data_IF_032322273902
#
_entry.id   IF_032322273902
#
_cell.length_a   1.000
_cell.length_b   1.000
_cell.length_c   1.000
_cell.angle_alpha   90.00
_cell.angle_beta   90.00
_cell.angle_gamma   90.00
#
_symmetry.space_group_name_H-M   'P 1'
#
loop_
_entity.id
_entity.type
_entity.pdbx_description
1 polymer ?
#
# COMPACT_ATOMS: atom_id res chain seq x y z
N UNK A 1 -0.65 -3.68 -4.94
CA UNK A 1 0.59 -3.67 -4.04
C UNK A 1 0.38 -5.25 -3.08
N UNK A 2 -0.21 -5.70 -1.85
CA UNK A 2 -0.13 -6.83 -1.30
C UNK A 2 -0.54 -7.70 -2.37
N UNK A 3 -1.38 -7.84 -3.33
CA UNK A 3 -1.86 -9.21 -3.89
C UNK A 3 -0.40 -9.67 -4.76
N UNK A 4 0.52 -8.74 -5.08
CA UNK A 4 1.43 -8.83 -6.05
C UNK A 4 2.69 -9.56 -5.21
N UNK A 5 2.80 -9.00 -3.80
CA UNK A 5 3.32 -9.70 -3.01
C UNK A 5 3.17 -11.40 -2.46
N UNK A 6 1.77 -11.58 -2.23
CA UNK A 6 1.42 -13.14 -1.78
C UNK A 6 1.09 -13.92 -2.97
N UNK A 7 0.96 -13.56 -4.41
CA UNK A 7 -0.08 -14.26 -5.31
C UNK A 7 -1.31 -14.41 -4.91
N UNK A 8 -1.69 -14.02 -4.15
CA UNK A 8 -3.26 -13.89 -3.55
C UNK A 8 -4.00 -12.49 -3.32
N UNK A 9 -5.46 -12.99 -3.58
CA UNK A 9 -6.72 -11.74 -3.49
C UNK A 9 -6.41 -11.54 -2.20
N UNK A 10 -6.57 -10.11 -1.66
CA UNK A 10 -6.72 -9.49 -0.33
C UNK A 10 -8.03 -10.09 -0.03
N UNK A 11 -7.83 -10.34 1.29
CA UNK A 11 -8.97 -10.57 2.25
C UNK A 11 -9.56 -12.27 2.09
N UNK A 12 -8.63 -12.68 0.86
CA UNK A 12 -8.62 -14.30 0.54
C UNK A 12 -9.94 -15.62 1.82
N UNK A 13 -9.35 -15.04 2.83
CA UNK A 13 -10.05 -15.90 4.31
C UNK A 13 -11.20 -14.96 4.56
N UNK A 14 -11.42 -14.14 4.19
CA UNK A 14 -13.19 -13.28 4.56
C UNK A 14 -13.91 -13.71 3.43
N UNK A 15 -15.38 -13.92 4.20
CA UNK A 15 -16.54 -13.93 3.37
C UNK A 15 -16.38 -11.98 2.70
N UNK A 16 -16.55 -12.23 1.63
CA UNK A 16 -16.76 -10.83 0.93
C UNK A 16 -17.87 -10.20 0.85
N UNK A 17 -18.67 -9.74 2.33
CA UNK A 17 -19.88 -9.17 2.80
C UNK A 17 -19.68 -7.98 3.62
N UNK A 18 -20.66 -7.14 4.06
CA UNK A 18 -20.78 -5.89 4.80
C UNK A 18 -20.03 -5.74 5.76
N UNK A 19 -19.45 -7.23 6.91
CA UNK A 19 -19.27 -7.34 7.64
C UNK A 19 -17.23 -7.21 7.35
N UNK A 20 -16.91 -7.25 5.94
CA UNK A 20 -15.35 -7.32 5.63
C UNK A 20 -15.03 -5.54 5.65
N UNK A 21 -16.37 -5.03 4.56
CA UNK A 21 -16.61 -3.37 4.45
C UNK A 21 -15.98 -2.68 5.74
N UNK A 22 -16.92 -3.53 6.56
CA UNK A 22 -17.08 -2.97 8.25
C UNK A 22 -15.64 -2.64 8.78
N UNK A 23 -14.71 -3.59 8.92
CA UNK A 23 -13.59 -4.28 9.40
C UNK A 23 -12.72 -3.28 8.33
N UNK A 24 -12.50 -3.31 7.54
CA UNK A 24 -11.57 -2.26 6.04
C UNK A 24 -11.78 -1.02 7.26
N UNK A 25 -13.22 -0.32 7.30
CA UNK A 25 -13.56 1.02 7.21
C UNK A 25 -13.26 1.06 8.83
N UNK A 26 -13.10 0.12 9.56
CA UNK A 26 -12.50 0.40 10.88
C UNK A 26 -10.93 0.12 10.68
N UNK A 27 -10.01 -0.21 9.75
CA UNK A 27 -8.46 -0.15 9.98
C UNK A 27 -8.13 -1.15 9.49
N UNK A 28 -8.70 -2.62 8.94
CA UNK A 28 -8.42 -3.59 8.53
C UNK A 28 -7.76 -3.51 7.18
N UNK A 29 -6.35 -3.86 7.17
CA UNK A 29 -5.82 -3.90 6.02
C UNK A 29 -5.32 -5.80 5.67
N UNK A 30 -4.33 -5.63 4.61
CA UNK A 30 -4.30 -6.89 3.85
C UNK A 30 -2.93 -6.86 4.60
N UNK A 31 -2.47 -8.13 4.71
CA UNK A 31 -1.14 -8.63 5.32
C UNK A 31 -0.26 -9.37 4.27
N UNK A 32 0.73 -8.27 4.17
CA UNK A 32 1.99 -8.78 3.61
C UNK A 32 2.62 -9.95 3.22
N UNK A 33 2.92 -10.46 2.54
CA UNK A 33 3.86 -11.94 2.31
C UNK A 33 5.18 -11.91 3.24
N UNK A 34 5.48 -13.05 3.20
CA UNK A 34 7.67 -12.82 4.36
C UNK A 34 8.09 -12.68 3.11
N UNK A 35 9.38 -11.87 3.39
CA UNK A 35 10.29 -11.80 2.68
C UNK A 35 10.62 -9.95 1.89
N UNK A 36 9.00 -8.94 1.92
CA UNK A 36 9.01 -8.46 1.80
C UNK A 36 9.89 -6.89 2.11
N UNK A 37 10.47 -6.19 0.82
CA UNK A 37 11.08 -4.80 1.57
C UNK A 37 10.32 -4.13 2.48
N UNK A 38 10.91 -3.43 3.57
CA UNK A 38 10.12 -2.51 4.30
C UNK A 38 9.79 -1.36 3.88
N UNK A 39 10.70 -0.69 2.59
CA UNK A 39 10.35 0.33 1.78
C UNK A 39 9.07 0.40 0.85
N UNK A 40 8.64 -0.96 0.33
CA UNK A 40 7.80 -1.57 -0.21
C UNK A 40 6.15 -1.31 1.11
N UNK A 41 6.54 -1.85 1.62
CA UNK A 41 5.19 -2.17 2.90
C UNK A 41 4.96 -0.70 3.52
N UNK A 42 6.11 0.12 3.55
CA UNK A 42 6.00 1.72 3.90
C UNK A 42 5.31 2.28 3.12
N UNK A 43 5.44 1.93 1.40
CA UNK A 43 4.78 2.60 0.28
C UNK A 43 3.26 2.20 0.47
N UNK A 44 3.15 0.61 0.70
CA UNK A 44 2.12 0.15 0.28
C UNK A 44 1.25 0.66 1.54
N UNK A 45 1.43 0.65 2.62
CA UNK A 45 0.94 1.22 3.91
C UNK A 45 0.34 2.86 3.64
N UNK A 46 0.99 3.83 3.23
CA UNK A 46 0.57 5.10 2.72
C UNK A 46 -0.19 5.22 1.63
N UNK A 47 -0.05 4.29 0.98
CA UNK A 47 -1.33 4.07 -0.67
C UNK A 47 -2.68 3.50 0.24
N UNK A 48 -2.82 2.38 1.49
CA UNK A 48 -4.02 2.29 2.22
C UNK A 48 -4.36 2.81 3.34
N UNK A 49 -3.42 4.08 3.73
CA UNK A 49 -4.02 5.33 4.59
C UNK A 49 -5.36 5.56 4.52
N UNK A 50 -6.09 5.30 6.33
CA UNK A 50 -7.15 5.55 6.63
C UNK A 50 -8.00 7.47 6.03
N UNK A 51 -7.33 8.12 5.93
CA UNK A 51 -6.80 9.33 5.67
C UNK A 51 -6.65 9.38 4.32
N UNK A 52 -7.72 10.10 3.39
CA UNK A 52 -7.27 10.01 1.62
C UNK A 52 -6.36 10.95 1.57
N UNK A 53 -6.09 12.22 2.23
CA UNK A 53 -5.07 13.31 2.67
C UNK A 53 -3.33 12.45 2.44
N UNK A 54 -3.64 11.55 3.40
CA UNK A 54 -1.90 11.14 3.58
C UNK A 54 -1.62 9.93 2.44
N UNK A 55 -2.68 9.53 1.41
CA UNK A 55 -2.31 9.17 0.21
C UNK A 55 -1.57 9.46 -0.59
N UNK A 56 0.07 8.80 -0.94
CA UNK A 56 0.65 9.78 -1.89
C UNK A 56 -0.35 9.36 -3.32
N UNK A 57 0.15 10.94 -4.23
CA UNK A 57 -0.29 10.83 -5.21
C UNK A 57 0.15 9.88 -6.16
N UNK A 58 -0.26 9.49 -7.91
CA UNK A 58 0.24 8.39 -8.63
C UNK A 58 1.37 8.93 -8.98
N UNK A 59 2.04 10.03 -9.02
CA UNK A 59 3.20 10.80 -9.36
C UNK A 59 4.20 10.54 -8.45
N UNK A 60 4.09 10.51 -7.48
CA UNK A 60 4.84 10.31 -5.87
C UNK A 60 5.29 8.72 -6.09
N UNK A 61 4.48 7.61 -6.30
CA UNK A 61 4.05 6.25 -6.20
C UNK A 61 5.31 6.20 -7.34
N UNK A 62 5.20 6.97 -8.22
CA UNK A 62 6.21 6.31 -9.48
C UNK A 62 7.29 6.71 -9.35
N UNK A 63 7.48 7.62 -8.63
CA UNK A 63 8.80 7.94 -8.48
C UNK A 63 9.84 7.43 -7.62
N UNK A 64 8.92 6.87 -6.76
CA UNK A 64 9.59 6.10 -5.76
C UNK A 64 10.11 4.78 -6.32
N UNK A 65 9.02 4.37 -7.09
CA UNK A 65 9.31 2.73 -7.69
C UNK A 65 10.72 3.00 -8.61
N UNK A 66 10.66 4.51 -9.58
CA UNK A 66 11.70 4.72 -10.41
C UNK A 66 13.49 4.89 -9.44
N UNK A 67 13.34 5.45 -8.40
CA UNK A 67 14.24 5.33 -7.92
C UNK A 67 14.96 3.94 -7.39
N UNK A 68 13.71 3.01 -6.61
CA UNK A 68 14.30 1.55 -6.09
C UNK A 68 14.56 0.80 -7.41
N UNK A 69 14.18 1.00 -8.93
CA UNK A 69 14.74 0.43 -10.07
C UNK A 69 16.00 0.75 -10.41
N UNK A 70 16.03 2.19 -10.00
CA UNK A 70 17.91 2.74 -10.14
C UNK A 70 18.83 2.14 -9.47
N UNK A 71 18.35 2.05 -8.01
CA UNK A 71 18.86 1.53 -6.46
C UNK A 71 19.94 0.06 -7.32
N UNK A 72 19.01 -0.63 -7.56
CA UNK A 72 18.98 -2.33 -7.86
C UNK A 72 19.61 -1.99 -9.27
N UNK A 73 20.10 -1.10 -10.07
CA UNK A 73 20.66 -0.99 -10.93
C UNK A 73 19.41 -1.78 -12.36
N UNK A 74 18.32 -1.46 -12.74
CA UNK A 74 17.54 -1.70 -13.86
C UNK A 74 17.79 -0.33 -14.72
N UNK A 75 18.25 -0.58 -15.79
CA UNK A 75 18.38 0.32 -16.84
C UNK A 75 17.11 -0.19 -17.89
N UNK A 76 16.19 1.68 -17.88
CA UNK A 76 15.43 1.57 -18.33
C UNK A 76 15.81 1.55 -19.99
N UNK A 77 15.41 0.75 -20.98
CA UNK A 77 15.42 0.72 -22.06
C UNK A 77 14.63 2.03 -22.89
N UNK A 78 14.84 2.85 -24.00
CA UNK A 78 14.96 4.26 -24.37
C UNK A 78 13.47 3.82 -25.09
N UNK A 79 12.47 2.96 -25.21
CA UNK A 79 11.37 2.06 -25.47
C UNK A 79 10.25 2.65 -24.82
N UNK A 80 10.46 2.93 -23.84
CA UNK A 80 9.28 3.40 -22.36
C UNK A 80 9.03 4.73 -22.76
N UNK A 81 8.99 5.28 -23.61
CA UNK A 81 8.57 6.64 -24.10
C UNK A 81 7.27 7.15 -22.88
N UNK A 82 6.17 6.56 -22.33
CA UNK A 82 5.39 6.42 -21.75
C UNK A 82 6.06 7.23 -20.31
N UNK A 83 7.30 6.87 -19.77
CA UNK A 83 8.01 6.64 -18.77
C UNK A 83 8.54 8.22 -18.69
N UNK A 84 9.09 8.42 -19.71
CA UNK A 84 9.75 10.04 -19.80
C UNK A 84 9.21 11.18 -19.55
N UNK A 85 8.03 10.86 -19.93
CA UNK A 85 7.48 12.50 -19.97
C UNK A 85 7.11 12.82 -19.00
N UNK A 86 6.72 12.43 -17.51
CA UNK A 86 6.24 12.87 -16.51
C UNK A 86 7.63 12.94 -15.81
N UNK A 87 8.76 12.82 -16.10
CA UNK A 87 9.82 12.80 -14.97
C UNK A 87 10.06 14.85 -15.37
N UNK A 88 10.06 15.86 -14.07
CA UNK A 88 10.38 16.96 -14.15
C UNK A 88 10.97 17.37 -13.00
N UNK A 89 12.06 17.65 -12.61
CA UNK A 89 12.51 18.22 -11.51
C UNK A 89 12.67 17.61 -10.25
N UNK A 90 13.54 16.94 -10.18
CA UNK A 90 14.49 16.82 -8.75
C UNK A 90 16.38 16.79 -9.14
N UNK A 91 16.22 18.11 -9.49
CA UNK A 91 17.78 18.22 -9.86
C UNK A 91 18.06 19.22 -8.67
N UNK A 92 18.27 18.74 -7.38
CA UNK A 92 18.82 19.17 -6.19
C UNK A 92 20.36 18.49 -6.03
N UNK A 93 21.11 19.99 -6.50
CA UNK A 93 22.49 19.56 -6.55
C UNK A 93 22.51 19.77 -4.60
N UNK A 94 23.02 18.66 -4.32
CA UNK A 94 22.75 18.82 -2.91
C UNK A 94 24.64 19.17 -2.55
N UNK A 95 24.99 20.30 -2.48
CA UNK A 95 26.73 20.52 -1.76
C UNK A 95 27.03 19.84 -0.46
N UNK A 96 26.68 18.98 0.33
CA UNK A 96 26.65 18.94 1.70
C UNK A 96 27.76 17.47 1.61
N UNK A 97 28.66 16.85 1.92
CA UNK A 97 28.82 15.92 2.29
C UNK A 97 28.67 15.00 3.26
N UNK A 98 28.07 15.24 4.43
CA UNK A 98 27.44 14.40 5.38
C UNK A 98 25.97 13.72 4.88
N UNK A 99 25.41 14.79 4.05
CA UNK A 99 23.69 14.36 2.92
C UNK A 99 24.30 13.20 2.37
N UNK A 100 24.83 13.35 1.52
CA UNK A 100 25.84 12.04 0.57
C UNK A 100 25.91 11.09 1.41
N UNK A 101 26.61 10.95 2.20
CA UNK A 101 26.80 9.60 3.38
C UNK A 101 25.31 9.14 3.81
N UNK A 102 24.21 9.83 4.14
CA UNK A 102 23.07 9.16 4.57
C UNK A 102 22.52 9.11 3.06
N UNK A 103 22.43 9.60 2.29
CA UNK A 103 21.50 9.06 0.80
C UNK A 103 22.30 7.75 0.77
N UNK A 104 24.07 7.49 0.79
CA UNK A 104 23.87 5.97 0.19
C UNK A 104 23.81 5.32 1.17
N UNK A 105 23.97 5.50 2.38
CA UNK A 105 23.36 4.44 3.26
C UNK A 105 22.03 3.91 3.27
N UNK A 106 21.32 4.98 2.85
CA UNK A 106 19.65 4.51 2.39
C UNK A 106 19.44 3.94 0.88
N UNK A 107 20.53 4.17 0.25
CA UNK A 107 20.58 3.30 -1.09
C UNK A 107 21.08 2.03 -0.61
N UNK A 108 21.96 1.81 0.11
CA UNK A 108 22.63 0.40 0.26
C UNK A 108 21.56 -0.49 0.94
N UNK A 109 20.68 0.27 1.93
CA UNK A 109 19.85 -0.65 2.79
C UNK A 109 18.40 -1.25 1.67
N UNK A 110 18.25 -0.10 0.76
CA UNK A 110 16.72 -0.27 -0.07
C UNK A 110 17.91 -1.53 -0.80
N UNK A 111 18.86 -1.29 -1.39
CA UNK A 111 19.30 -2.40 -2.78
C UNK A 111 19.50 -4.07 -1.50
N UNK A 112 19.83 -3.87 -0.41
CA UNK A 112 19.91 -4.93 0.43
C UNK A 112 18.46 -5.41 0.29
N UNK A 113 17.53 -5.03 1.16
CA UNK A 113 16.28 -5.60 1.02
C UNK A 113 15.59 -6.17 0.21
N UNK A 114 15.90 -5.28 -1.27
CA UNK A 114 15.33 -5.92 -1.98
C UNK A 114 16.17 -7.66 -2.71
N UNK A 115 17.70 -7.43 -2.23
CA UNK A 115 18.05 -8.75 -2.91
C UNK A 115 17.35 -9.75 -2.12
N UNK A 116 17.96 -9.45 -0.32
CA UNK A 116 16.94 -10.59 0.22
C UNK A 116 16.05 -11.14 -0.06
N UNK A 117 14.41 -9.81 -0.20
CA UNK A 117 13.45 -10.17 -0.55
C UNK A 117 13.46 -11.51 -1.64
N UNK A 118 14.71 -11.22 -2.79
CA UNK A 118 14.70 -12.23 -4.39
C UNK A 118 15.54 -13.34 -3.16
N UNK A 119 16.33 -13.39 -2.79
CA UNK A 119 16.78 -14.83 -2.33
C UNK A 119 15.55 -15.54 -1.61
N UNK A 120 14.79 -15.38 -0.36
CA UNK A 120 13.40 -15.23 0.22
C UNK A 120 12.48 -16.18 -1.19
N UNK A 121 12.36 -14.97 -2.01
CA UNK A 121 11.11 -15.81 -3.11
C UNK A 121 11.55 -16.78 -3.96
N UNK A 122 12.90 -16.87 -3.52
CA UNK A 122 13.75 -18.48 -5.08
C UNK A 122 13.47 -19.39 -3.95
N UNK A 123 13.05 -19.30 -2.68
CA UNK A 123 13.28 -20.43 -1.66
C UNK A 123 11.25 -20.66 -1.24
N UNK A 124 10.34 -20.00 -1.85
CA UNK A 124 8.93 -19.91 -1.43
C UNK A 124 8.80 -21.06 -2.87
N UNK A 125 7.32 -21.91 -2.64
CA UNK A 125 6.88 -23.12 -3.64
C UNK A 125 6.08 -22.17 -3.81
N UNK A 126 6.32 -22.09 -5.67
CA UNK A 126 5.58 -21.33 -6.12
C UNK A 126 3.71 -21.64 -6.27
N UNK A 127 3.09 -20.94 -5.92
CA UNK A 127 1.32 -20.79 -6.47
C UNK A 127 0.94 -21.72 -7.24
N UNK A 128 0.52 -22.45 -7.70
CA UNK A 128 -0.12 -23.08 -9.05
C UNK A 128 -1.37 -23.15 -8.60
N UNK A 129 -2.01 -21.84 -8.35
CA UNK A 129 -3.32 -21.81 -8.26
C UNK A 129 -3.96 -21.52 -9.79
N UNK A 130 -5.07 -22.05 -10.12
CA UNK A 130 -5.75 -22.01 -11.43
C UNK A 130 -5.72 -20.45 -11.96
N UNK A 131 -5.35 -19.77 -13.13
CA UNK A 131 -5.55 -18.36 -13.15
C UNK A 131 -6.78 -17.68 -13.59
N UNK A 132 -7.79 -18.68 -14.31
CA UNK A 132 -9.19 -18.53 -14.52
C UNK A 132 -9.98 -17.37 -13.60
N UNK A 133 -9.84 -17.41 -12.06
CA UNK A 133 -11.05 -16.86 -11.79
C UNK A 133 -10.29 -15.57 -10.81
N UNK A 134 -9.18 -14.98 -11.38
CA UNK A 134 -8.42 -14.27 -10.64
C UNK A 134 -9.07 -12.61 -10.70
N UNK A 135 -9.56 -12.52 -11.36
CA UNK A 135 -9.71 -10.65 -11.90
C UNK A 135 -11.27 -10.55 -11.50
N UNK A 136 -12.61 -11.03 -10.99
CA UNK A 136 -13.65 -11.16 -10.88
C UNK A 136 -13.87 -10.02 -9.59
N UNK A 137 -14.10 -8.65 -9.70
CA UNK A 137 -14.89 -7.98 -8.03
C UNK A 137 -16.16 -8.30 -8.17
N UNK A 138 -16.51 -8.90 -7.13
CA UNK A 138 -17.91 -9.47 -6.92
C UNK A 138 -18.14 -7.33 -6.48
N UNK A 139 -19.53 -7.32 -6.75
CA UNK A 139 -19.71 -5.63 -6.73
C UNK A 139 -20.50 -5.53 -5.39
N UNK A 140 -19.96 -4.28 -4.36
CA UNK A 140 -20.33 -4.06 -3.14
C UNK A 140 -21.68 -3.87 -3.49
N UNK A 141 -22.67 -3.67 -2.46
CA UNK A 141 -23.99 -3.10 -2.29
C UNK A 141 -23.48 -2.08 -1.19
N UNK A 142 -22.93 -0.88 -2.14
CA UNK A 142 -23.17 0.58 -1.47
C UNK A 142 -24.06 0.88 -0.65
N UNK A 143 -25.16 1.18 -1.22
CA UNK A 143 -26.38 1.26 -0.06
C UNK A 143 -26.69 0.86 0.79
N UNK A 144 -26.64 -0.56 0.85
CA UNK A 144 -26.08 -1.31 2.21
C UNK A 144 -25.12 -0.80 3.51
N UNK A 145 -24.07 -0.83 2.83
CA UNK A 145 -22.95 -0.20 3.76
C UNK A 145 -23.00 1.21 4.51
N UNK A 146 -23.75 1.71 3.45
CA UNK A 146 -24.46 3.32 3.95
C UNK A 146 -24.73 3.49 4.57
N UNK A 147 -26.27 2.27 4.64
CA UNK A 147 -26.78 2.14 6.20
C UNK A 147 -26.81 1.60 7.21
N UNK A 148 -25.52 0.52 7.23
CA UNK A 148 -25.10 0.11 8.70
C UNK A 148 -23.93 1.44 9.25
N UNK A 149 -23.06 2.20 8.42
CA UNK A 149 -22.38 3.19 8.81
C UNK A 149 -23.37 4.76 9.65
N UNK A 150 -24.52 4.59 8.94
CA UNK A 150 -25.12 5.34 9.89
C UNK A 150 -26.21 4.77 11.05
N UNK A 151 -26.22 3.69 10.92
CA UNK A 151 -26.72 3.15 12.47
C UNK A 151 -25.87 2.96 13.55
N UNK A 152 -24.51 2.92 13.31
CA UNK A 152 -23.31 2.94 14.19
C UNK A 152 -22.91 4.38 14.53
N UNK A 153 -23.18 5.45 13.56
CA UNK A 153 -23.15 6.91 14.11
C UNK A 153 -24.12 6.97 14.65
N UNK A 154 -25.04 6.76 14.83
CA UNK A 154 -26.25 7.06 15.61
C UNK A 154 -26.33 6.64 17.20
N UNK A 155 -25.68 4.86 16.99
CA UNK A 155 -25.18 3.99 18.18
C UNK A 155 -23.80 5.28 18.98
N UNK A 156 -23.31 5.78 18.14
CA UNK A 156 -22.28 6.14 18.93
C UNK A 156 -22.66 7.52 19.76
N UNK A 157 -23.49 8.20 19.15
CA UNK A 157 -24.49 9.52 19.41
C UNK A 157 -25.19 9.34 20.46
N UNK A 158 -25.37 8.16 21.33
CA UNK A 158 -26.56 7.83 22.46
C UNK A 158 -25.45 7.85 23.51
N UNK A 159 -24.67 8.44 23.57
CA UNK A 159 -23.41 8.70 24.70
C UNK A 159 -23.43 9.89 25.80
N UNK A 160 -24.10 10.85 25.38
CA UNK A 160 -24.48 11.88 26.11
C UNK A 160 -25.36 12.03 27.01
N UNK A 161 -25.22 10.85 28.60
CA UNK A 161 -26.31 10.65 29.55
C UNK A 161 -26.73 12.41 29.91
N UNK A 162 -27.47 12.98 29.81
CA UNK A 162 -28.17 14.12 30.41
C UNK A 162 -27.82 14.17 32.20
N UNK A 163 -27.08 15.14 32.46
CA UNK A 163 -27.28 15.96 33.76
C UNK A 163 -28.01 16.00 34.25
N UNK A 164 -28.74 15.47 35.86
CA UNK A 164 -29.73 15.88 36.38
C UNK A 164 -29.46 17.96 36.78
N UNK A 165 -30.46 18.72 36.30
CA UNK A 165 -30.17 20.05 36.95
C UNK A 165 -31.26 19.45 38.14
N UNK A 166 -30.00 19.52 39.54
CA UNK A 166 -30.38 19.53 40.84
C UNK A 166 -30.55 21.20 41.37
N UNK A 167 -31.73 21.82 41.42
CA UNK A 167 -31.83 22.99 42.13
C UNK A 167 -30.99 24.19 42.73
#
# INVERSE_FOLDING_TARGET
MVEITTGQRPFNDFKFDKNLAMKIFYGLRPNFGPGIPDCYIELANHCMDSDPEKRPKSREIIDELKKWLKIIGYEFKDKDKWIDNYAFRSGVEYKNKRLKVIEDEVRNKIKSQFLESDEINKKLPLIKKNRKNVYTSKPYNITEISKSLLKLKASKTMGIIEIPDDN
#
